data_IF_343962496700
#
_entry.id   IF_343962496700
#
_cell.length_a   1.000
_cell.length_b   1.000
_cell.length_c   1.000
_cell.angle_alpha   90.00
_cell.angle_beta   90.00
_cell.angle_gamma   90.00
#
_symmetry.space_group_name_H-M   'P 1'
#
loop_
_entity.id
_entity.type
_entity.pdbx_description
1 polymer ?
#
# COMPACT_ATOMS: atom_id res chain seq x y z
N UNK A 1 -1.16 64.75 0.97
CA UNK A 1 -0.23 63.65 1.14
C UNK A 1 -0.42 62.24 0.55
N UNK A 2 0.28 62.07 -0.14
CA UNK A 2 -0.27 60.67 -0.81
C UNK A 2 0.51 59.41 -0.38
N UNK A 3 0.26 58.26 0.08
CA UNK A 3 0.67 57.03 0.09
C UNK A 3 0.53 56.30 -0.79
N UNK A 4 1.53 55.83 -1.88
CA UNK A 4 1.31 55.12 -2.55
C UNK A 4 1.77 53.24 -2.03
N UNK A 5 1.15 52.46 -2.22
CA UNK A 5 1.41 51.01 -2.65
C UNK A 5 2.28 49.98 -1.79
N UNK A 6 2.10 49.22 -1.44
CA UNK A 6 2.61 47.53 -2.04
C UNK A 6 2.06 46.56 -1.95
N UNK A 7 1.47 45.80 -3.14
CA UNK A 7 0.51 44.88 -2.86
C UNK A 7 1.52 43.44 -3.18
N UNK A 8 2.17 43.26 -2.64
CA UNK A 8 2.97 42.11 -2.58
C UNK A 8 2.16 40.72 -3.44
N UNK A 9 1.99 40.22 -4.39
CA UNK A 9 1.63 39.09 -5.13
C UNK A 9 2.78 37.90 -4.91
N UNK A 10 2.22 36.93 -3.77
CA UNK A 10 3.18 35.69 -3.47
C UNK A 10 2.64 34.53 -4.84
N UNK A 11 3.60 34.73 -5.76
CA UNK A 11 3.40 33.50 -6.75
C UNK A 11 4.08 32.36 -6.00
N UNK A 12 2.93 31.60 -5.24
CA UNK A 12 2.84 30.10 -5.07
C UNK A 12 3.22 29.37 -6.39
N UNK A 13 4.53 28.99 -6.87
CA UNK A 13 4.61 27.86 -7.41
C UNK A 13 4.38 26.67 -7.24
N UNK A 14 3.50 26.33 -7.44
CA UNK A 14 3.35 24.79 -7.49
C UNK A 14 3.86 24.05 -8.13
N UNK A 15 5.04 23.47 -7.50
CA UNK A 15 5.99 22.49 -8.41
C UNK A 15 5.13 21.34 -8.41
N UNK A 16 3.77 21.32 -9.32
CA UNK A 16 3.16 19.43 -9.75
C UNK A 16 4.03 19.00 -10.37
N UNK A 17 4.19 17.69 -9.76
CA UNK A 17 4.66 16.60 -10.23
C UNK A 17 4.80 16.19 -11.54
N UNK A 18 5.42 16.46 -12.66
CA UNK A 18 5.19 16.23 -14.05
C UNK A 18 5.58 14.65 -13.49
N UNK A 19 4.56 14.07 -13.78
CA UNK A 19 4.81 12.25 -13.63
C UNK A 19 5.56 11.80 -14.12
N UNK A 20 6.69 11.51 -13.06
CA UNK A 20 8.08 10.60 -13.19
C UNK A 20 7.47 9.60 -13.24
N UNK A 21 7.79 8.43 -14.15
CA UNK A 21 7.82 7.21 -13.66
C UNK A 21 8.52 6.66 -12.81
N UNK A 22 7.04 5.47 -12.20
CA UNK A 22 7.80 5.27 -10.84
C UNK A 22 8.86 4.21 -10.99
N UNK A 23 9.76 4.49 -10.84
CA UNK A 23 11.37 4.04 -10.65
C UNK A 23 12.09 3.17 -9.75
N UNK A 24 11.21 3.99 -8.51
CA UNK A 24 11.78 3.95 -6.92
C UNK A 24 10.94 3.76 -5.80
N UNK A 25 10.94 3.20 -5.27
CA UNK A 25 10.21 3.15 -3.82
C UNK A 25 10.76 4.94 -2.81
N UNK A 26 12.03 5.02 -3.24
CA UNK A 26 11.96 6.65 -2.04
C UNK A 26 11.27 7.96 -2.90
N UNK A 27 11.10 7.52 -4.52
CA UNK A 27 10.51 8.56 -5.23
C UNK A 27 9.13 8.51 -4.86
N UNK A 28 8.33 7.31 -4.74
CA UNK A 28 6.82 7.54 -4.36
C UNK A 28 6.80 7.86 -3.05
N UNK A 29 7.78 7.56 -2.01
CA UNK A 29 7.59 8.00 -0.79
C UNK A 29 7.61 9.62 -0.72
N UNK A 30 8.61 10.33 -1.32
CA UNK A 30 9.02 11.59 -1.00
C UNK A 30 7.92 12.35 -1.79
N UNK A 31 6.99 12.02 -3.68
CA UNK A 31 5.98 12.42 -3.77
C UNK A 31 4.92 12.51 -2.64
N UNK A 32 4.92 11.30 -1.94
CA UNK A 32 3.22 11.34 -1.02
C UNK A 32 3.34 12.52 0.32
N UNK A 33 4.81 12.25 0.70
CA UNK A 33 5.13 13.34 1.67
C UNK A 33 5.06 14.73 1.08
N UNK A 34 5.52 14.91 -0.08
CA UNK A 34 5.13 16.30 -0.66
C UNK A 34 3.65 16.95 -1.06
N UNK A 35 2.86 16.52 -1.69
CA UNK A 35 1.39 16.18 -1.62
C UNK A 35 0.50 15.82 -1.43
N UNK A 36 0.60 14.17 -0.46
CA UNK A 36 -0.43 14.04 0.22
C UNK A 36 -0.63 12.50 -0.97
N UNK A 37 -0.95 11.37 -0.28
CA UNK A 37 -1.08 10.01 -0.89
C UNK A 37 -2.43 10.20 -2.03
N UNK A 38 -3.70 10.62 -1.63
CA UNK A 38 -5.12 11.12 -2.25
C UNK A 38 -4.25 11.98 -3.77
N UNK A 39 -3.84 12.82 -3.55
CA UNK A 39 -3.14 13.51 -4.77
C UNK A 39 -2.24 13.04 -5.46
N UNK A 40 -0.85 12.29 -5.17
CA UNK A 40 -0.42 11.20 -5.24
C UNK A 40 -1.34 10.45 -6.42
N UNK A 41 -2.08 9.32 -6.14
CA UNK A 41 -2.53 8.57 -6.89
C UNK A 41 -3.35 8.80 -7.82
N UNK A 42 -4.05 10.38 -7.57
CA UNK A 42 -4.60 11.18 -8.49
C UNK A 42 -4.15 11.47 -9.68
N UNK A 43 -2.78 11.49 -9.12
CA UNK A 43 -1.95 12.08 -10.60
C UNK A 43 -1.51 11.03 -11.66
N UNK A 44 -1.46 9.72 -10.77
CA UNK A 44 -0.88 8.64 -11.80
C UNK A 44 -1.85 8.52 -13.23
N UNK A 45 -1.33 8.05 -14.19
CA UNK A 45 -2.22 7.18 -14.95
C UNK A 45 -2.98 6.10 -14.12
N UNK A 46 -3.74 5.44 -14.99
CA UNK A 46 -3.91 4.00 -15.03
C UNK A 46 -2.89 2.91 -15.11
N UNK A 47 -2.40 2.73 -15.99
CA UNK A 47 -0.75 2.02 -15.89
C UNK A 47 0.39 2.10 -15.17
N UNK A 48 0.37 3.66 -14.64
CA UNK A 48 1.17 3.90 -13.45
C UNK A 48 0.65 3.06 -12.57
N UNK A 49 -0.63 3.20 -12.06
CA UNK A 49 -1.22 2.57 -10.62
C UNK A 49 -0.94 1.45 -10.75
N UNK A 50 -1.01 0.56 -12.21
CA UNK A 50 -1.05 -1.08 -12.21
C UNK A 50 0.71 -1.09 -11.70
N UNK A 51 1.23 -0.13 -12.92
CA UNK A 51 3.05 -0.59 -12.15
C UNK A 51 3.22 -0.79 -10.88
N UNK A 52 3.09 0.02 -9.85
CA UNK A 52 3.29 0.58 -8.72
C UNK A 52 2.57 -0.49 -7.94
N UNK A 53 1.06 -1.43 -8.05
CA UNK A 53 0.67 -2.28 -7.60
C UNK A 53 1.46 -3.20 -7.66
N UNK A 54 1.93 -3.94 -8.98
CA UNK A 54 2.63 -4.69 -9.37
C UNK A 54 3.99 -5.03 -8.94
N UNK A 55 4.27 -3.80 -8.47
CA UNK A 55 5.49 -3.55 -7.54
C UNK A 55 5.35 -3.80 -5.96
N UNK A 56 4.42 -3.56 -5.92
CA UNK A 56 3.96 -3.92 -4.53
C UNK A 56 3.64 -5.60 -4.18
N UNK A 57 2.80 -6.15 -5.09
CA UNK A 57 2.53 -7.05 -5.33
C UNK A 57 3.97 -8.09 -5.43
N UNK A 58 4.79 -7.80 -6.14
CA UNK A 58 6.48 -8.18 -6.16
C UNK A 58 6.60 -8.99 -4.52
N UNK A 59 6.34 -8.42 -3.57
CA UNK A 59 6.77 -8.67 -2.49
C UNK A 59 8.54 -8.21 -2.21
N UNK A 60 9.09 -7.29 -2.82
CA UNK A 60 10.40 -6.28 -2.39
C UNK A 60 9.40 -5.26 -0.81
N UNK A 61 10.37 -6.11 0.13
CA UNK A 61 10.27 -4.94 0.92
C UNK A 61 9.68 -3.61 1.02
N UNK A 62 10.72 -3.03 0.04
CA UNK A 62 10.82 -1.71 0.17
C UNK A 62 9.50 -1.32 -0.42
N UNK A 63 8.84 -1.78 -1.24
CA UNK A 63 7.70 -1.45 -2.40
C UNK A 63 6.44 -1.65 -1.49
N UNK A 64 6.73 -3.21 -0.60
CA UNK A 64 5.22 -3.05 0.43
C UNK A 64 5.61 -2.28 1.32
N UNK A 65 6.80 -1.39 2.08
CA UNK A 65 6.62 -0.67 2.75
C UNK A 65 5.82 0.44 2.49
N UNK A 66 5.15 0.72 1.56
CA UNK A 66 4.22 1.97 0.98
C UNK A 66 3.44 1.77 1.46
N UNK A 67 2.62 0.97 1.55
CA UNK A 67 0.75 0.27 1.70
C UNK A 67 0.56 1.23 2.86
N UNK A 68 1.13 1.43 3.69
CA UNK A 68 0.42 2.48 4.69
C UNK A 68 0.18 3.81 4.66
N UNK A 69 1.31 4.31 3.84
CA UNK A 69 1.62 5.49 3.02
C UNK A 69 0.45 5.73 2.14
N UNK A 70 0.20 4.73 1.19
CA UNK A 70 -0.76 4.93 0.16
C UNK A 70 -2.04 4.84 0.60
N UNK A 71 -2.43 3.76 1.65
CA UNK A 71 -3.40 3.46 2.04
C UNK A 71 -4.14 4.72 2.68
N UNK A 72 -3.55 5.92 3.21
CA UNK A 72 -3.96 6.81 3.61
C UNK A 72 -4.58 7.87 2.62
N UNK A 73 -4.59 7.46 1.35
CA UNK A 73 -5.58 8.38 0.26
C UNK A 73 -5.59 7.91 -0.59
N UNK A 74 -6.30 6.50 -0.52
CA UNK A 74 -6.45 5.49 -1.72
C UNK A 74 -8.11 5.38 -1.78
N UNK A 75 -8.73 5.83 -2.84
CA UNK A 75 -9.90 5.59 -2.84
C UNK A 75 -10.34 4.13 -3.08
N UNK A 76 -11.60 3.71 -3.47
CA UNK A 76 -11.89 2.24 -2.96
C UNK A 76 -11.76 1.59 -4.11
N UNK A 77 -10.94 1.79 -5.25
CA UNK A 77 -10.16 0.92 -6.34
C UNK A 77 -8.92 0.54 -6.06
N UNK A 78 -8.00 1.73 -5.99
CA UNK A 78 -7.08 1.64 -4.93
C UNK A 78 -6.75 0.97 -3.91
N UNK A 79 -7.52 0.73 -2.90
CA UNK A 79 -7.74 0.33 -1.85
C UNK A 79 -7.79 -1.15 -1.84
N UNK A 80 -8.93 -1.40 -2.69
CA UNK A 80 -9.00 -2.98 -3.49
C UNK A 80 -7.73 -3.94 -4.00
N UNK A 81 -7.28 -3.05 -4.67
CA UNK A 81 -5.68 -2.96 -5.77
C UNK A 81 -4.71 -3.35 -4.70
N UNK A 82 -4.96 -2.42 -3.25
CA UNK A 82 -3.69 -2.60 -2.21
C UNK A 82 -3.64 -3.90 -1.93
N UNK A 83 -5.02 -4.23 -1.10
CA UNK A 83 -5.50 -5.49 -0.45
C UNK A 83 -4.91 -6.65 -1.73
N UNK A 84 -5.26 -6.92 -2.30
CA UNK A 84 -4.95 -8.18 -3.47
C UNK A 84 -3.46 -8.01 -3.83
N UNK A 85 -2.49 -7.30 -4.25
CA UNK A 85 -1.30 -7.09 -3.99
C UNK A 85 -0.44 -7.29 -2.74
N UNK A 86 -1.05 -7.31 -1.83
CA UNK A 86 -0.19 -7.41 -0.75
C UNK A 86 -0.62 -8.93 -0.50
N UNK A 87 -2.06 -9.77 -1.17
CA UNK A 87 -2.51 -11.12 -1.42
C UNK A 87 -0.96 -11.84 -1.88
N UNK A 88 -0.67 -10.97 -2.98
CA UNK A 88 0.44 -11.75 -3.91
C UNK A 88 1.54 -11.55 -3.27
N UNK A 89 1.81 -10.37 -2.32
CA UNK A 89 3.50 -10.39 -1.87
C UNK A 89 3.62 -11.67 -0.98
N UNK A 90 2.18 -11.89 0.08
CA UNK A 90 2.22 -12.94 0.82
C UNK A 90 2.79 -13.75 0.79
N UNK A 91 2.68 -14.66 -0.06
CA UNK A 91 3.38 -15.91 0.39
C UNK A 91 5.38 -15.96 -0.22
N UNK A 92 5.11 -14.60 -0.92
CA UNK A 92 7.26 -14.23 -1.34
C UNK A 92 8.02 -13.94 -0.14
N UNK A 93 6.77 -13.11 0.72
CA UNK A 93 7.73 -12.25 1.92
C UNK A 93 6.63 -11.94 2.78
N UNK A 94 6.47 -12.88 3.63
CA UNK A 94 5.32 -13.07 4.80
C UNK A 94 5.36 -12.32 5.77
N UNK A 95 7.12 -11.50 6.48
CA UNK A 95 7.35 -10.85 6.96
C UNK A 95 7.26 -9.15 6.94
N UNK A 96 7.39 -8.88 5.79
CA UNK A 96 7.01 -7.73 5.31
C UNK A 96 5.66 -7.42 5.17
N UNK A 97 4.80 -8.32 4.46
CA UNK A 97 3.27 -8.04 4.45
C UNK A 97 2.96 -8.01 6.09
N UNK A 98 3.31 -8.85 6.89
CA UNK A 98 2.94 -9.18 7.96
C UNK A 98 3.39 -7.61 8.99
N UNK A 99 4.40 -6.75 8.78
CA UNK A 99 4.95 -5.77 9.20
C UNK A 99 3.81 -4.23 8.78
N UNK A 100 2.85 -4.57 8.03
CA UNK A 100 2.41 -3.72 7.09
C UNK A 100 0.73 -3.52 7.13
N UNK A 101 0.71 -4.92 7.74
CA UNK A 101 -1.18 -5.19 7.68
C UNK A 101 -1.24 -5.09 9.40
N UNK A 102 -2.42 -4.28 9.71
CA UNK A 102 -3.16 -4.65 11.06
C UNK A 102 -2.24 -4.02 12.17
N UNK A 103 -1.84 -2.40 11.96
CA UNK A 103 -1.40 -1.80 12.91
C UNK A 103 -1.84 -1.59 14.15
N UNK A 104 -3.70 -1.71 13.91
CA UNK A 104 -4.56 -0.96 15.07
C UNK A 104 -5.73 -1.74 14.72
N UNK A 105 -6.25 -2.78 15.78
CA UNK A 105 -7.07 -3.32 15.92
C UNK A 105 -8.67 -2.72 15.52
N UNK A 106 -8.80 -3.73 14.61
CA UNK A 106 -10.40 -3.49 14.32
C UNK A 106 -10.70 -3.79 12.51
N UNK A 107 -12.03 -3.63 13.19
CA UNK A 107 -12.60 -4.00 11.13
C UNK A 107 -13.30 -2.68 10.42
N UNK A 108 -12.40 -2.51 9.59
CA UNK A 108 -12.58 -1.12 8.87
C UNK A 108 -11.82 0.24 8.04
N UNK A 109 -10.62 -0.79 8.11
CA UNK A 109 -9.19 0.12 7.54
C UNK A 109 -8.74 -0.48 6.23
N UNK A 110 -8.03 -0.08 5.62
CA UNK A 110 -7.86 -0.46 4.11
C UNK A 110 -6.70 -2.02 3.93
N UNK A 111 -5.72 -2.13 5.52
CA UNK A 111 -5.15 -2.54 5.07
C UNK A 111 -5.54 -3.68 6.33
N UNK A 112 -6.36 -4.34 6.76
CA UNK A 112 -7.27 -4.60 7.68
C UNK A 112 -6.80 -6.77 7.37
N UNK A 113 -6.42 -7.36 8.59
CA UNK A 113 -6.48 -8.81 7.96
C UNK A 113 -7.31 -9.47 7.29
N UNK A 114 -8.69 -9.59 7.21
CA UNK A 114 -9.21 -10.09 6.48
C UNK A 114 -9.07 -9.85 4.83
N UNK A 115 -8.89 -8.08 4.60
CA UNK A 115 -8.29 -7.79 3.42
C UNK A 115 -7.44 -8.13 2.83
N UNK A 116 -6.35 -8.52 3.30
CA UNK A 116 -4.84 -8.92 2.99
C UNK A 116 -5.12 -10.14 2.68
N UNK A 117 -4.86 -11.15 3.83
CA UNK A 117 -4.84 -12.73 4.34
C UNK A 117 -6.20 -13.46 3.96
N UNK A 118 -7.69 -13.03 3.68
CA UNK A 118 -8.74 -13.51 3.59
C UNK A 118 -8.72 -14.17 1.91
N UNK A 119 -7.66 -13.87 1.49
CA UNK A 119 -7.75 -14.74 -0.07
C UNK A 119 -8.63 -13.42 -0.72
N UNK A 120 -8.68 -12.43 -1.01
CA UNK A 120 -9.18 -10.72 -2.07
C UNK A 120 -8.85 -11.07 -3.58
N UNK A 121 -8.81 -12.08 -3.97
CA UNK A 121 -8.64 -11.97 -5.24
C UNK A 121 -10.24 -11.93 -5.76
N UNK A 122 -10.65 -11.44 -6.95
CA UNK A 122 -11.94 -10.86 -7.34
C UNK A 122 -12.40 -12.11 -8.53
N UNK A 123 -11.16 -12.05 -9.80
CA UNK A 123 -10.90 -13.00 -10.77
C UNK A 123 -10.91 -14.22 -10.29
N UNK A 124 -9.49 -14.58 -9.98
CA UNK A 124 -9.45 -16.51 -9.84
C UNK A 124 -8.08 -16.44 -8.90
N UNK A 125 -8.22 -17.33 -8.06
CA UNK A 125 -7.25 -17.69 -7.02
C UNK A 125 -6.24 -18.35 -7.58
N UNK A 126 -5.14 -17.68 -7.21
CA UNK A 126 -4.09 -18.41 -8.10
C UNK A 126 -4.17 -20.22 -7.74
N UNK A 127 -3.05 -20.69 -8.37
CA UNK A 127 -3.42 -22.09 -8.24
C UNK A 127 -2.25 -22.61 -7.28
N UNK A 128 -3.05 -23.00 -6.04
CA UNK A 128 -2.34 -23.67 -4.67
C UNK A 128 -1.88 -22.43 -3.76
N UNK A 129 -2.34 -21.01 -4.19
CA UNK A 129 -2.23 -19.72 -3.08
C UNK A 129 -2.57 -20.47 -1.36
N UNK A 130 -3.40 -20.58 -0.87
CA UNK A 130 -3.56 -21.04 0.17
C UNK A 130 -2.62 -21.79 0.88
N UNK A 131 -2.39 -22.91 0.15
CA UNK A 131 -1.40 -23.49 0.96
C UNK A 131 0.36 -22.75 1.22
N UNK A 132 0.54 -21.80 -0.27
CA UNK A 132 1.65 -21.65 -0.23
C UNK A 132 1.55 -20.57 0.72
N UNK A 133 0.41 -19.30 0.98
CA UNK A 133 0.31 -18.48 1.77
C UNK A 133 0.48 -18.94 3.06
N UNK A 134 0.09 -20.31 3.60
CA UNK A 134 -0.25 -20.66 4.95
C UNK A 134 1.15 -21.22 5.25
N UNK A 135 1.65 -21.88 4.37
CA UNK A 135 3.40 -22.44 4.64
C UNK A 135 4.75 -21.07 5.04
N UNK A 136 4.23 -20.27 4.50
CA UNK A 136 5.04 -19.04 4.00
C UNK A 136 5.15 -17.94 5.67
N UNK A 137 3.13 -17.58 6.02
CA UNK A 137 3.25 -16.78 7.45
C UNK A 137 3.69 -18.04 8.33
N UNK A 138 3.21 -18.94 8.37
CA UNK A 138 3.55 -20.21 9.36
C UNK A 138 5.67 -20.19 9.61
N UNK A 139 5.98 -20.07 8.66
CA UNK A 139 7.24 -19.55 8.97
C UNK A 139 8.39 -18.63 9.66
N UNK A 140 7.05 -17.48 9.61
CA UNK A 140 7.40 -15.84 9.98
C UNK A 140 7.85 -16.57 11.53
N UNK A 141 9.05 -16.14 12.18
CA UNK A 141 9.14 -16.06 13.52
C UNK A 141 9.38 -14.71 14.48
N UNK A 142 9.44 -13.86 14.11
CA UNK A 142 9.51 -12.26 14.64
C UNK A 142 8.45 -12.48 15.75
N UNK A 143 9.00 -11.95 16.90
CA UNK A 143 8.33 -12.51 18.05
C UNK A 143 7.09 -10.85 18.22
N UNK A 144 7.52 -10.22 17.44
CA UNK A 144 6.56 -8.77 17.59
C UNK A 144 5.12 -9.18 16.20
N UNK A 145 5.19 -10.12 15.42
CA UNK A 145 4.43 -10.51 14.68
C UNK A 145 3.56 -11.12 14.49
N UNK A 146 3.92 -11.88 16.27
CA UNK A 146 2.85 -13.35 16.58
C UNK A 146 1.49 -12.93 16.69
N UNK A 147 1.10 -11.82 16.59
CA UNK A 147 -0.53 -11.76 16.77
C UNK A 147 -0.98 -11.60 15.37
N UNK A 148 -0.42 -10.71 14.57
CA UNK A 148 -1.03 -10.45 13.63
C UNK A 148 -0.97 -12.02 12.50
N UNK A 149 0.34 -12.33 12.93
CA UNK A 149 0.60 -14.07 12.62
C UNK A 149 -0.43 -14.61 12.52
N UNK A 150 -0.75 -14.81 14.03
CA UNK A 150 -1.93 -16.02 14.45
C UNK A 150 -3.13 -15.15 13.36
N UNK A 151 -4.01 -14.23 13.32
CA UNK A 151 -4.61 -13.67 13.03
C UNK A 151 -4.60 -13.92 11.27
N UNK A 152 -3.67 -13.61 10.59
CA UNK A 152 -3.48 -13.94 9.42
C UNK A 152 -3.64 -15.49 9.06
N UNK A 153 -3.39 -16.17 9.88
CA UNK A 153 -3.40 -17.87 9.79
C UNK A 153 -5.05 -18.44 10.12
N UNK A 154 -5.59 -17.79 10.94
CA UNK A 154 -6.71 -17.92 11.40
C UNK A 154 -7.96 -17.57 9.62
N UNK A 155 -7.39 -16.19 9.21
CA UNK A 155 -8.31 -15.70 8.05
C UNK A 155 -7.81 -16.72 6.70
N UNK A 156 -6.59 -16.75 6.42
CA UNK A 156 -6.48 -17.75 5.36
C UNK A 156 -7.01 -19.31 5.95
N UNK A 157 -7.32 -19.64 6.96
CA UNK A 157 -7.85 -20.67 7.17
C UNK A 157 -9.20 -21.15 6.80
N UNK A 158 -10.02 -19.62 7.34
CA UNK A 158 -11.85 -19.82 6.99
C UNK A 158 -11.86 -19.64 5.87
N UNK A 159 -10.94 -18.68 4.76
CA UNK A 159 -11.47 -18.78 3.54
C UNK A 159 -11.23 -19.83 2.24
#
# INVERSE_FOLDING_TARGET
MKCRAFAAAAVVSSSAWAGSAITSPAQVSAAIEQQGAATFLASLSADDIDRLMDKIGSGRSEWVSLAPKLAEGADAGNAEGLGIELAYALPKNPRAVLDVVDPLEGDGHILEVSRVCGIPFIETVPAGYKVKALRAVRSVTDPRLRDVKARCIDALEKS
#
